data_IF_652706629615
#
_entry.id   IF_652706629615
#
_cell.length_a   1.000
_cell.length_b   1.000
_cell.length_c   1.000
_cell.angle_alpha   90.00
_cell.angle_beta   90.00
_cell.angle_gamma   90.00
#
_symmetry.space_group_name_H-M   'P 1'
#
loop_
_entity.id
_entity.type
_entity.pdbx_description
1 polymer ?
#
# COMPACT_ATOMS: atom_id res chain seq x y z
N UNK A 1 -21.78 -18.98 3.41
CA UNK A 1 -20.15 -19.38 4.07
C UNK A 1 -19.00 -18.59 3.34
N UNK A 2 -18.91 -18.83 1.93
CA UNK A 2 -18.10 -18.34 1.08
C UNK A 2 -17.96 -17.01 1.19
N UNK A 3 -18.71 -16.11 1.28
CA UNK A 3 -18.42 -14.45 1.87
C UNK A 3 -17.35 -13.78 2.74
N UNK A 4 -17.24 -15.12 3.83
CA UNK A 4 -16.11 -14.60 5.04
C UNK A 4 -14.61 -14.65 4.96
N UNK A 5 -14.76 -15.74 3.73
CA UNK A 5 -12.93 -15.91 3.41
C UNK A 5 -12.38 -14.67 2.68
N UNK A 6 -12.80 -14.30 2.14
CA UNK A 6 -11.93 -12.93 1.80
C UNK A 6 -12.15 -12.04 3.09
N UNK A 7 -12.98 -11.50 4.09
CA UNK A 7 -12.83 -10.50 5.19
C UNK A 7 -11.33 -11.32 6.33
N UNK A 8 -12.00 -12.62 6.19
CA UNK A 8 -10.70 -13.34 7.02
C UNK A 8 -9.29 -13.00 6.75
N UNK A 9 -9.04 -13.12 5.25
CA UNK A 9 -7.94 -12.84 4.56
C UNK A 9 -7.41 -11.27 4.67
N UNK A 10 -8.25 -10.41 4.65
CA UNK A 10 -7.98 -8.94 4.84
C UNK A 10 -7.11 -8.31 6.14
N UNK A 11 -8.23 -9.02 7.27
CA UNK A 11 -7.94 -9.27 8.46
C UNK A 11 -6.69 -9.76 8.94
N UNK A 12 -6.03 -10.92 8.41
CA UNK A 12 -5.32 -11.76 9.16
C UNK A 12 -3.62 -10.68 8.02
N UNK A 13 -4.37 -9.92 6.97
CA UNK A 13 -3.36 -9.28 6.13
C UNK A 13 -2.83 -8.16 7.17
N UNK A 14 -3.73 -7.39 7.69
CA UNK A 14 -3.74 -6.15 8.54
C UNK A 14 -2.77 -6.44 9.65
N UNK A 15 -2.95 -8.03 10.51
CA UNK A 15 -2.02 -8.27 11.84
C UNK A 15 -0.63 -8.82 11.12
N UNK A 16 -0.65 -9.16 9.89
CA UNK A 16 0.80 -9.59 9.68
C UNK A 16 1.60 -7.86 9.26
N UNK A 17 0.40 -6.88 8.57
CA UNK A 17 1.05 -6.34 8.20
C UNK A 17 1.34 -5.08 9.55
N UNK A 18 0.99 -5.40 10.46
CA UNK A 18 1.32 -5.03 12.33
C UNK A 18 2.48 -5.48 12.54
N UNK A 19 2.37 -6.72 12.22
CA UNK A 19 3.18 -7.45 12.91
C UNK A 19 4.71 -7.41 12.17
N UNK A 20 4.95 -7.12 11.07
CA UNK A 20 6.07 -6.75 10.49
C UNK A 20 6.53 -4.88 11.18
N UNK A 21 6.35 -4.37 11.51
CA UNK A 21 6.17 -3.11 12.23
C UNK A 21 7.63 -3.45 13.46
N UNK A 22 6.78 -4.78 13.91
CA UNK A 22 8.00 -4.93 15.29
C UNK A 22 9.02 -5.98 15.07
N UNK A 23 9.29 -6.58 13.83
CA UNK A 23 10.01 -7.77 13.15
C UNK A 23 11.48 -6.78 12.53
N UNK A 24 12.68 -7.15 12.74
CA UNK A 24 13.88 -6.94 11.70
C UNK A 24 13.51 -7.16 10.56
N UNK A 25 14.15 -6.22 9.42
CA UNK A 25 14.57 -6.71 8.08
C UNK A 25 15.61 -7.81 8.28
N UNK A 26 16.40 -7.54 9.20
CA UNK A 26 17.38 -9.18 9.16
C UNK A 26 17.02 -10.15 9.49
N UNK A 27 16.03 -9.91 9.89
CA UNK A 27 15.03 -11.78 10.34
C UNK A 27 14.25 -12.49 8.97
N UNK A 28 15.09 -13.69 9.46
CA UNK A 28 14.02 -14.50 7.98
C UNK A 28 12.64 -14.36 8.35
N UNK A 29 12.05 -14.32 9.51
CA UNK A 29 10.33 -14.19 10.07
C UNK A 29 9.85 -13.05 8.93
N UNK A 30 10.74 -12.15 9.19
CA UNK A 30 10.46 -10.66 8.68
C UNK A 30 10.25 -11.04 7.06
N UNK A 31 10.93 -11.65 5.96
CA UNK A 31 10.52 -12.10 4.85
C UNK A 31 9.44 -12.86 4.43
N UNK A 32 9.50 -13.94 5.57
CA UNK A 32 8.34 -14.94 5.15
C UNK A 32 7.21 -14.11 5.22
N UNK A 33 6.60 -13.53 6.48
CA UNK A 33 5.48 -12.64 6.82
C UNK A 33 5.43 -11.71 5.80
N UNK A 34 6.69 -11.16 5.14
CA UNK A 34 6.24 -10.16 4.40
C UNK A 34 5.64 -10.66 3.04
N UNK A 35 6.74 -11.52 2.29
CA UNK A 35 6.17 -12.74 1.24
C UNK A 35 5.18 -13.48 1.53
N UNK A 36 4.85 -13.53 2.48
CA UNK A 36 3.11 -14.03 2.81
C UNK A 36 2.09 -13.22 2.77
N UNK A 37 2.29 -11.79 3.25
CA UNK A 37 1.22 -10.64 3.13
C UNK A 37 1.16 -10.71 1.48
N UNK A 38 2.09 -9.96 0.45
CA UNK A 38 2.12 -9.92 -1.20
C UNK A 38 1.26 -10.76 -1.66
N UNK A 39 1.78 -12.35 -2.09
CA UNK A 39 0.90 -13.14 -2.03
C UNK A 39 -0.65 -12.96 -1.98
N UNK A 40 -0.52 -13.24 -0.63
CA UNK A 40 -2.22 -13.26 -0.12
C UNK A 40 -2.70 -12.39 -1.18
N UNK A 41 -2.68 -11.31 -0.74
CA UNK A 41 -3.42 -10.09 -1.76
C UNK A 41 -3.58 -10.43 -3.33
N UNK A 42 -2.45 -11.14 -3.68
CA UNK A 42 -2.67 -11.71 -5.14
C UNK A 42 -3.43 -12.86 -5.34
N UNK A 43 -3.26 -13.57 -4.74
CA UNK A 43 -4.11 -14.87 -4.78
C UNK A 43 -5.91 -14.40 -4.36
N UNK A 44 -6.33 -14.09 -3.34
CA UNK A 44 -7.63 -13.06 -2.59
C UNK A 44 -8.10 -12.39 -4.27
N UNK A 45 -7.37 -11.80 -4.45
CA UNK A 45 -7.95 -10.86 -6.26
C UNK A 45 -7.94 -11.49 -7.06
N UNK A 46 -8.06 -12.52 -7.53
CA UNK A 46 -7.90 -13.51 -8.45
C UNK A 46 -9.08 -14.49 -7.90
N UNK A 47 -9.07 -15.13 -6.92
CA UNK A 47 -10.58 -15.74 -6.03
C UNK A 47 -11.59 -14.75 -6.08
N UNK A 48 -11.21 -13.64 -5.67
CA UNK A 48 -12.79 -12.70 -5.47
C UNK A 48 -13.07 -12.62 -6.66
N UNK A 49 -11.98 -12.16 -8.08
CA UNK A 49 -12.84 -12.00 -9.28
C UNK A 49 -13.62 -13.08 -10.23
N UNK A 50 -12.91 -14.38 -9.83
CA UNK A 50 -13.51 -15.65 -10.19
C UNK A 50 -14.82 -15.78 -9.70
N UNK A 51 -15.02 -15.84 -8.45
CA UNK A 51 -16.23 -16.25 -7.93
C UNK A 51 -17.46 -14.80 -8.14
N UNK A 52 -16.85 -14.25 -8.40
CA UNK A 52 -18.16 -12.79 -8.15
C UNK A 52 -18.51 -12.42 -6.49
N UNK A 53 -17.57 -12.86 -5.86
CA UNK A 53 -17.75 -12.73 -4.32
C UNK A 53 -16.90 -11.22 -3.73
N UNK A 54 -17.39 -10.21 -3.85
CA UNK A 54 -16.82 -9.12 -3.55
C UNK A 54 -17.64 -8.69 -2.91
N UNK A 55 -17.50 -7.98 -1.63
CA UNK A 55 -18.17 -7.35 -0.30
C UNK A 55 -17.79 -5.92 -0.29
N UNK A 56 -18.78 -4.89 -0.64
CA UNK A 56 -18.40 -3.35 0.05
C UNK A 56 -18.04 -2.97 1.05
N UNK A 57 -17.88 -4.17 2.21
CA UNK A 57 -17.08 -4.31 3.43
C UNK A 57 -15.50 -4.49 3.41
N UNK A 58 -15.43 -5.80 2.91
CA UNK A 58 -14.14 -6.64 2.00
C UNK A 58 -13.69 -5.79 1.60
N UNK A 59 -13.81 -5.56 0.51
CA UNK A 59 -13.29 -4.30 -0.42
C UNK A 59 -12.51 -2.96 0.47
N UNK A 60 -13.13 -2.58 1.18
CA UNK A 60 -12.59 -1.53 2.14
C UNK A 60 -11.76 -1.54 3.27
N UNK A 61 -11.99 -2.56 4.26
CA UNK A 61 -10.28 -3.88 4.71
C UNK A 61 -9.44 -4.36 3.78
N UNK A 62 -9.58 -4.81 2.66
CA UNK A 62 -8.50 -4.69 1.64
C UNK A 62 -7.79 -3.68 1.48
N UNK A 63 -8.53 -2.46 1.19
CA UNK A 63 -7.53 -0.99 0.82
C UNK A 63 -7.08 -0.66 2.12
N UNK A 64 -7.82 -1.05 3.40
CA UNK A 64 -6.88 -0.24 4.87
C UNK A 64 -5.89 -1.76 5.09
N UNK A 65 -6.10 -2.90 5.07
CA UNK A 65 -4.61 -3.39 4.75
C UNK A 65 -3.58 -3.26 3.67
N UNK A 66 -3.77 -2.84 2.53
CA UNK A 66 -2.85 -2.24 1.35
C UNK A 66 -2.04 -0.76 2.19
N UNK A 67 -2.93 -0.27 2.55
CA UNK A 67 -2.62 0.95 3.25
C UNK A 67 -1.39 1.07 4.48
N UNK A 68 -1.85 0.03 5.51
CA UNK A 68 -1.30 -0.63 6.21
C UNK A 68 0.08 -1.22 6.14
N UNK A 69 -0.18 -1.91 5.04
CA UNK A 69 1.34 -2.55 4.59
C UNK A 69 2.31 -1.41 3.97
N UNK A 70 2.04 -1.15 3.52
CA UNK A 70 2.72 0.11 2.34
C UNK A 70 3.55 1.06 3.58
N UNK A 71 2.64 1.39 4.79
CA UNK A 71 2.93 2.37 5.96
C UNK A 71 4.04 1.24 6.70
N UNK A 72 3.66 0.02 6.98
CA UNK A 72 4.44 -0.79 7.60
C UNK A 72 5.81 -0.71 7.36
N UNK A 73 5.99 -1.14 5.85
CA UNK A 73 7.59 -0.96 5.37
C UNK A 73 8.21 0.57 5.43
N UNK A 74 7.50 1.18 4.58
CA UNK A 74 7.99 2.58 5.23
C UNK A 74 8.77 3.19 6.31
N UNK A 75 8.19 2.67 7.39
CA UNK A 75 8.18 3.01 8.83
C UNK A 75 9.52 1.88 9.16
N UNK A 76 9.57 0.92 8.79
CA UNK A 76 10.91 -0.14 8.52
C UNK A 76 12.22 0.55 7.83
N UNK A 77 11.88 1.01 6.40
CA UNK A 77 12.55 1.67 6.16
C UNK A 77 13.28 2.76 6.57
N UNK A 78 12.35 3.57 7.28
CA UNK A 78 12.83 5.09 8.13
C UNK A 78 13.97 4.22 9.09
N UNK A 79 13.11 3.34 9.97
CA UNK A 79 14.14 2.56 11.30
C UNK A 79 15.52 2.31 11.01
N UNK A 80 15.35 1.24 9.91
CA UNK A 80 16.41 0.46 10.15
C UNK A 80 17.63 1.09 9.05
N UNK A 81 17.56 2.19 8.30
CA UNK A 81 18.24 3.22 7.55
C UNK A 81 18.12 4.46 7.57
N UNK A 82 19.10 5.04 8.19
CA UNK A 82 19.46 6.75 8.17
C UNK A 82 18.84 7.37 6.84
N UNK A 83 17.72 7.09 6.43
CA UNK A 83 17.27 7.91 5.37
C UNK A 83 17.80 9.17 5.29
N UNK A 84 17.79 9.68 4.42
CA UNK A 84 18.42 11.22 4.97
C UNK A 84 17.43 11.92 4.37
N UNK A 85 17.28 13.20 4.68
CA UNK A 85 16.08 13.91 5.50
C UNK A 85 15.11 13.93 3.93
N UNK A 86 15.56 14.58 3.00
CA UNK A 86 14.96 14.95 1.53
C UNK A 86 14.02 13.54 1.37
N UNK A 87 13.82 12.12 1.83
CA UNK A 87 13.12 11.39 1.82
C UNK A 87 12.05 11.14 2.81
N UNK A 88 12.50 11.24 4.00
CA UNK A 88 11.41 11.70 4.64
C UNK A 88 10.37 12.74 4.23
N UNK A 89 10.74 14.24 3.90
CA UNK A 89 9.79 15.40 3.58
C UNK A 89 9.28 14.77 2.36
N UNK A 90 9.77 13.75 0.99
CA UNK A 90 8.96 13.23 0.21
C UNK A 90 7.88 12.26 0.73
N UNK A 91 8.26 11.26 1.37
CA UNK A 91 7.17 11.13 2.12
C UNK A 91 6.22 11.16 3.13
N UNK A 92 6.27 12.49 3.62
CA UNK A 92 5.23 13.16 4.49
C UNK A 92 4.61 13.96 3.64
N UNK A 93 5.05 14.36 2.30
CA UNK A 93 4.37 15.17 0.80
C UNK A 93 3.56 14.76 0.24
N UNK A 94 3.95 13.01 -0.06
CA UNK A 94 3.10 11.91 -0.42
C UNK A 94 2.11 11.58 0.55
N UNK A 95 1.84 11.44 1.66
CA UNK A 95 0.83 11.19 2.87
C UNK A 95 0.05 12.51 3.12
N UNK A 96 0.08 13.81 2.99
CA UNK A 96 -0.50 14.90 2.75
C UNK A 96 -1.32 15.28 1.89
N UNK A 97 -0.77 14.25 0.99
CA UNK A 97 -1.33 14.72 -0.78
C UNK A 97 -2.13 13.24 -0.41
N UNK A 98 -2.05 12.30 -0.11
CA UNK A 98 -3.38 11.36 0.02
C UNK A 98 -4.45 11.82 1.00
N UNK A 99 -4.13 12.42 2.45
CA UNK A 99 -5.09 12.54 3.40
C UNK A 99 -5.84 13.48 2.72
N UNK A 100 -4.75 14.57 2.38
CA UNK A 100 -6.14 16.14 1.58
C UNK A 100 -7.06 15.42 0.76
N UNK A 101 -6.48 14.56 -0.46
CA UNK A 101 -7.41 13.81 -1.44
C UNK A 101 -8.45 12.61 -1.03
N UNK A 102 -8.19 12.24 0.29
CA UNK A 102 -9.11 11.69 1.06
C UNK A 102 -10.05 12.55 1.54
N UNK A 103 -10.08 13.66 2.47
CA UNK A 103 -10.84 14.62 3.14
C UNK A 103 -11.55 15.05 1.82
N UNK A 104 -11.05 15.67 0.72
CA UNK A 104 -12.16 16.47 -0.76
C UNK A 104 -12.86 14.82 -0.85
N UNK A 105 -12.17 14.11 -1.00
CA UNK A 105 -13.06 12.86 -1.59
C UNK A 105 -14.47 12.63 -1.08
N UNK A 106 -14.12 12.54 0.57
CA UNK A 106 -15.10 12.28 1.53
C UNK A 106 -16.17 13.55 1.89
N UNK A 107 -15.69 14.86 1.65
CA UNK A 107 -16.26 15.89 1.95
C UNK A 107 -17.72 16.79 0.60
N UNK A 108 -16.94 15.98 -0.95
CA UNK A 108 -17.64 16.42 -1.73
C UNK A 108 -18.64 14.60 -2.32
N UNK A 109 -18.31 14.14 -2.34
CA UNK A 109 -18.95 12.53 -2.40
C UNK A 109 -19.46 12.12 -1.03
N UNK A 110 -19.31 12.43 -0.18
CA UNK A 110 -20.04 11.33 1.01
C UNK A 110 -19.69 10.68 1.14
N UNK A 111 -19.33 9.62 0.12
CA UNK A 111 -18.89 7.80 0.05
C UNK A 111 -17.34 8.11 0.21
N UNK A 112 -16.52 7.22 0.79
CA UNK A 112 -15.35 6.82 0.83
C UNK A 112 -14.96 5.93 -0.30
N UNK A 113 -15.08 7.00 -1.32
CA UNK A 113 -14.57 6.11 -2.78
C UNK A 113 -13.39 5.99 -2.57
N UNK A 114 -13.02 5.11 -1.99
CA UNK A 114 -11.60 4.33 -2.44
C UNK A 114 -11.26 3.96 -3.52
N UNK A 115 -11.34 5.02 -4.79
CA UNK A 115 -10.96 4.19 -5.82
C UNK A 115 -9.24 3.86 -6.09
N UNK A 116 -10.28 2.60 -6.38
CA UNK A 116 -8.66 1.36 -6.43
C UNK A 116 -8.24 2.41 -8.13
N UNK A 117 -7.60 3.34 -8.33
CA UNK A 117 -7.06 3.41 -9.56
C UNK A 117 -5.93 2.31 -9.87
N UNK A 118 -5.85 2.04 -10.81
CA UNK A 118 -4.41 1.06 -11.54
C UNK A 118 -3.40 1.56 -11.10
N UNK A 119 -3.07 2.65 -11.11
CA UNK A 119 -1.72 3.75 -10.94
C UNK A 119 -1.33 3.03 -9.18
N UNK A 120 -2.17 3.14 -8.16
CA UNK A 120 -1.83 2.57 -6.92
C UNK A 120 -1.53 1.18 -7.06
N UNK A 121 -1.93 0.01 -6.95
CA UNK A 121 -1.90 -1.38 -7.58
C UNK A 121 -0.45 -1.37 -8.37
N UNK A 122 -0.16 -0.69 -9.05
CA UNK A 122 1.47 -0.60 -9.68
C UNK A 122 2.27 0.00 -8.46
N UNK A 123 2.01 0.80 -8.47
CA UNK A 123 2.62 1.48 -6.98
C UNK A 123 3.36 0.68 -6.01
N UNK A 124 2.09 -0.33 -5.27
CA UNK A 124 2.34 -1.23 -4.47
C UNK A 124 3.09 -2.23 -5.08
N UNK A 125 2.92 -2.74 -6.47
CA UNK A 125 3.64 -3.88 -6.88
C UNK A 125 4.98 -3.20 -6.63
N UNK A 126 5.37 -2.22 -7.33
CA UNK A 126 6.84 -1.55 -7.31
C UNK A 126 7.24 -1.83 -6.30
N UNK A 127 6.68 -1.24 -5.00
CA UNK A 127 7.63 -0.94 -3.86
C UNK A 127 7.31 -2.43 -3.14
N UNK A 128 6.53 -3.62 -3.96
CA UNK A 128 6.93 -4.88 -3.12
C UNK A 128 8.11 -5.21 -4.38
N UNK A 129 8.19 -5.40 -5.16
CA UNK A 129 9.55 -5.48 -5.70
C UNK A 129 10.73 -4.91 -5.47
N UNK A 130 10.96 -3.94 -5.08
CA UNK A 130 12.23 -2.94 -4.76
C UNK A 130 12.36 -3.01 -3.52
N UNK A 131 11.78 -3.32 -2.24
CA UNK A 131 12.21 -3.46 -0.99
C UNK A 131 13.02 -4.73 -0.60
N UNK A 132 12.83 -5.78 -1.20
CA UNK A 132 14.04 -6.93 -1.05
C UNK A 132 15.38 -6.57 -2.06
N UNK A 133 15.18 -6.11 -2.88
CA UNK A 133 16.79 -5.37 -3.68
C UNK A 133 17.03 -3.76 -3.06
N UNK A 134 16.59 -3.38 -2.38
CA UNK A 134 17.30 -2.59 -1.43
C UNK A 134 17.55 -2.72 -0.39
N UNK A 135 17.54 -4.25 0.28
CA UNK A 135 17.78 -4.93 1.59
C UNK A 135 19.07 -5.43 0.70
N UNK A 136 19.19 -6.01 0.05
CA UNK A 136 20.05 -6.96 -0.66
C UNK A 136 21.26 -6.61 -1.57
N UNK A 137 21.00 -5.23 -2.54
CA UNK A 137 21.79 -4.64 -3.18
C UNK A 137 22.32 -3.30 -2.60
N UNK A 138 23.78 -2.72 -2.69
CA UNK A 138 24.08 -1.86 -1.76
C UNK A 138 23.63 -0.35 -1.80
N UNK A 139 22.10 -0.48 -1.22
CA UNK A 139 21.72 0.69 -0.96
C UNK A 139 21.72 1.86 -2.09
N UNK A 140 20.86 1.53 -3.47
CA UNK A 140 21.40 2.50 -4.29
C UNK A 140 20.22 3.84 -4.31
N UNK A 141 20.90 4.86 -3.81
CA UNK A 141 20.06 6.02 -3.91
C UNK A 141 19.30 6.38 -4.66
N UNK A 142 19.28 5.76 -6.26
CA UNK A 142 18.59 5.82 -7.57
C UNK A 142 17.61 5.12 -7.56
N UNK A 143 17.38 3.83 -6.47
CA UNK A 143 16.47 3.39 -6.62
C UNK A 143 15.27 4.04 -5.29
N UNK A 144 15.54 4.73 -4.36
CA UNK A 144 14.86 5.53 -3.49
C UNK A 144 14.01 6.91 -4.59
N UNK A 145 14.88 7.10 -5.54
CA UNK A 145 14.43 8.74 -5.94
C UNK A 145 13.65 8.02 -6.67
N UNK A 146 13.82 7.09 -7.70
CA UNK A 146 12.80 6.21 -8.81
C UNK A 146 11.47 6.16 -8.13
N UNK A 147 11.58 5.49 -6.87
CA UNK A 147 10.05 5.11 -5.82
C UNK A 147 9.69 6.48 -5.31
N UNK A 148 10.12 7.24 -5.14
CA UNK A 148 9.76 8.80 -4.43
C UNK A 148 8.90 9.44 -5.69
N UNK A 149 9.59 9.49 -7.20
CA UNK A 149 9.05 9.81 -8.08
C UNK A 149 7.87 9.27 -8.70
N UNK A 150 7.86 7.81 -8.59
CA UNK A 150 6.83 7.17 -9.41
C UNK A 150 5.72 7.67 -7.98
N UNK A 151 5.91 7.45 -6.76
CA UNK A 151 4.80 7.97 -5.65
C UNK A 151 4.04 8.99 -5.30
N UNK A 152 5.02 9.88 -5.58
CA UNK A 152 4.52 11.41 -6.13
C UNK A 152 3.62 11.59 -7.19
N UNK A 153 3.97 11.05 -8.40
CA UNK A 153 3.21 10.90 -9.86
C UNK A 153 1.68 10.45 -9.65
N UNK A 154 1.86 9.22 -8.77
CA UNK A 154 0.43 8.40 -8.82
C UNK A 154 -0.51 9.13 -7.49
N UNK A 155 0.17 9.90 -6.89
CA UNK A 155 -0.42 10.96 -5.40
C UNK A 155 -1.34 12.28 -6.65
N UNK A 156 -0.69 12.56 -7.21
CA UNK A 156 -1.28 13.65 -8.27
C UNK A 156 -1.90 13.23 -8.79
N UNK A 157 -1.89 11.89 -9.68
CA UNK A 157 -3.29 11.20 -10.36
C UNK A 157 -4.04 11.16 -9.51
N UNK A 158 -4.33 10.52 -8.55
CA UNK A 158 -5.26 10.44 -7.47
C UNK A 158 -6.10 11.33 -7.10
N UNK A 159 -5.16 12.79 -6.62
CA UNK A 159 -5.54 13.95 -6.44
C UNK A 159 -6.63 14.99 -7.93
N UNK A 160 -5.98 14.52 -8.96
CA UNK A 160 -6.99 14.95 -10.21
C UNK A 160 -8.16 14.37 -10.48
N UNK A 161 -7.97 12.93 -10.22
CA UNK A 161 -9.19 12.04 -10.34
C UNK A 161 -10.23 12.13 -9.72
N UNK A 162 -10.39 12.80 -8.31
CA UNK A 162 -11.06 13.36 -7.20
C UNK A 162 -11.37 14.26 -7.62
N UNK A 163 -10.87 15.30 -8.10
CA UNK A 163 -11.20 16.94 -8.26
C UNK A 163 -12.11 16.73 -9.64
N UNK A 164 -11.96 16.00 -10.26
CA UNK A 164 -12.60 15.95 -11.83
C UNK A 164 -14.02 15.38 -11.45
N UNK A 165 -14.00 14.26 -10.61
CA UNK A 165 -15.37 13.47 -10.03
C UNK A 165 -15.53 12.71 -11.41
N UNK A 166 -14.89 12.07 -12.24
CA UNK A 166 -14.64 11.39 -13.36
C UNK A 166 -14.53 9.97 -12.85
N UNK A 167 -15.84 9.58 -12.05
CA UNK A 167 -16.16 8.35 -12.01
C UNK A 167 -15.68 7.35 -13.31
N UNK A 168 -14.79 6.61 -12.60
CA UNK A 168 -13.83 5.97 -13.62
C UNK A 168 -14.78 4.07 -13.48
#
# INVERSE_FOLDING_TARGET
MIKYIPNLLSLVRVSIAICLLFLSPYQLLFWVLYLSCGLSDMVDGAIARRFKVQSDLGSKLDSFADFVFVFSLLLTLIRYHSMSVWLLTVILLVVIIKMTTLLIGYIKHRQFIVQHTVSNKVAGLTLFVYFPIYFHVAQPVVLLVTISLIAIYVSCQEAIVVIKGVEL
#
